data_IF_530593522067
#
_entry.id   IF_530593522067
#
_cell.length_a   1.000
_cell.length_b   1.000
_cell.length_c   1.000
_cell.angle_alpha   90.00
_cell.angle_beta   90.00
_cell.angle_gamma   90.00
#
_symmetry.space_group_name_H-M   'P 1'
#
loop_
_entity.id
_entity.type
_entity.pdbx_description
1 polymer ?
#
# COMPACT_ATOMS: atom_id res chain seq x y z
N UNK A 1 1.08 -16.95 1.79
CA UNK A 1 0.33 -16.48 0.49
C UNK A 1 1.22 -15.79 -0.89
N UNK A 2 2.49 -15.43 -0.71
CA UNK A 2 3.33 -14.47 -1.52
C UNK A 2 3.84 -15.79 -2.40
N UNK A 3 4.25 -17.35 -2.20
CA UNK A 3 4.80 -18.74 -2.69
C UNK A 3 4.39 -19.91 -2.80
N UNK A 4 2.71 -19.10 -3.13
CA UNK A 4 1.32 -19.75 -3.65
C UNK A 4 0.96 -19.56 -5.14
N UNK A 5 1.00 -20.08 -6.29
CA UNK A 5 0.83 -19.69 -7.70
C UNK A 5 -0.57 -19.09 -7.71
N UNK A 6 -1.64 -19.93 -6.79
CA UNK A 6 -3.29 -19.24 -6.81
C UNK A 6 -3.62 -18.09 -6.21
N UNK A 7 -2.65 -17.89 -5.79
CA UNK A 7 -3.15 -16.33 -4.87
C UNK A 7 -2.12 -15.31 -4.89
N UNK A 8 -0.94 -15.76 -5.73
CA UNK A 8 0.03 -14.36 -5.62
C UNK A 8 -0.03 -13.73 -7.24
N UNK A 9 -0.80 -14.22 -7.63
CA UNK A 9 -1.05 -13.80 -9.43
C UNK A 9 -0.54 -14.36 -10.21
N UNK A 10 1.07 -14.90 -10.53
CA UNK A 10 1.78 -15.63 -11.16
C UNK A 10 1.44 -16.14 -12.51
N UNK A 11 0.09 -16.58 -12.47
CA UNK A 11 -0.60 -17.32 -13.78
C UNK A 11 -0.66 -16.22 -14.57
N UNK A 12 -0.96 -14.72 -13.79
CA UNK A 12 -1.63 -13.74 -15.25
C UNK A 12 -0.35 -13.66 -16.22
N UNK A 13 -0.53 -13.28 -17.21
CA UNK A 13 0.44 -12.74 -18.31
C UNK A 13 1.08 -11.44 -17.93
N UNK A 14 2.50 -11.69 -18.56
CA UNK A 14 3.54 -10.43 -18.50
C UNK A 14 2.98 -8.55 -18.74
N UNK A 15 2.27 -9.44 -20.24
CA UNK A 15 1.82 -7.95 -20.14
C UNK A 15 0.72 -7.13 -19.51
N UNK A 16 0.48 -7.77 -18.78
CA UNK A 16 -1.22 -7.57 -17.33
C UNK A 16 -0.15 -7.15 -16.40
N UNK A 17 0.47 -8.50 -15.60
CA UNK A 17 1.13 -8.09 -14.64
C UNK A 17 2.76 -8.39 -14.81
N UNK A 18 3.41 -7.66 -14.91
CA UNK A 18 5.11 -7.82 -14.71
C UNK A 18 5.93 -8.15 -13.47
N UNK A 19 6.10 -9.19 -13.28
CA UNK A 19 6.35 -9.43 -11.41
C UNK A 19 7.61 -9.48 -11.68
N UNK A 20 8.44 -9.11 -12.87
CA UNK A 20 9.62 -8.43 -12.67
C UNK A 20 10.35 -7.26 -12.29
N UNK A 21 9.08 -5.97 -12.32
CA UNK A 21 9.40 -4.79 -12.13
C UNK A 21 8.62 -4.75 -10.35
N UNK A 22 8.25 -5.05 -10.35
CA UNK A 22 6.86 -5.68 -8.88
C UNK A 22 6.24 -6.65 -8.40
N UNK A 23 6.80 -7.56 -7.50
CA UNK A 23 5.69 -8.20 -7.50
C UNK A 23 4.22 -8.16 -6.65
N UNK A 24 3.01 -8.90 -7.18
CA UNK A 24 1.81 -8.23 -6.50
C UNK A 24 1.78 -8.64 -5.47
N UNK A 25 2.48 -9.78 -4.82
CA UNK A 25 3.13 -9.79 -3.16
C UNK A 25 3.97 -8.91 -2.79
N UNK A 26 3.96 -7.51 -2.93
CA UNK A 26 5.50 -6.94 -2.75
C UNK A 26 5.95 -6.80 -1.50
N UNK A 27 5.14 -6.41 -0.23
CA UNK A 27 6.36 -6.20 1.43
C UNK A 27 5.13 -7.10 2.29
N UNK A 28 3.69 -7.04 2.33
CA UNK A 28 3.08 -7.24 3.02
C UNK A 28 3.23 -7.05 4.94
N UNK A 29 3.45 -5.42 4.65
CA UNK A 29 3.74 -5.34 6.51
C UNK A 29 3.11 -3.96 6.74
N UNK A 30 2.57 -3.30 7.88
CA UNK A 30 2.23 -1.73 7.98
C UNK A 30 3.50 -1.18 8.08
N UNK A 31 3.14 0.58 7.55
CA UNK A 31 4.34 1.43 7.68
C UNK A 31 5.29 1.48 6.45
N UNK A 32 4.86 0.89 5.65
CA UNK A 32 6.28 1.03 4.26
C UNK A 32 6.04 2.55 3.72
N UNK A 33 4.86 3.32 3.83
CA UNK A 33 4.78 4.78 3.37
C UNK A 33 5.78 5.34 3.89
N UNK A 34 6.31 5.20 5.13
CA UNK A 34 7.33 6.05 5.18
C UNK A 34 8.51 5.99 4.49
N UNK A 35 8.43 4.87 3.61
CA UNK A 35 9.79 4.96 2.72
C UNK A 35 9.39 5.81 1.74
N UNK A 36 8.32 6.04 1.52
CA UNK A 36 7.58 6.61 0.16
C UNK A 36 7.64 7.71 0.24
N UNK A 37 6.97 8.13 1.66
CA UNK A 37 6.51 9.89 1.85
C UNK A 37 7.61 10.55 1.99
N UNK A 38 8.02 11.79 1.17
CA UNK A 38 8.59 13.22 1.85
C UNK A 38 8.02 13.41 2.90
N UNK A 39 8.47 14.39 3.66
CA UNK A 39 7.88 15.07 4.96
C UNK A 39 7.08 15.89 4.34
N UNK A 40 7.26 16.63 2.78
CA UNK A 40 6.38 17.66 2.64
C UNK A 40 5.07 16.99 2.11
N UNK A 41 5.10 16.03 1.45
CA UNK A 41 3.80 14.80 0.56
C UNK A 41 2.94 14.68 1.84
N UNK A 42 4.07 14.42 3.47
CA UNK A 42 3.01 13.60 4.25
C UNK A 42 2.19 15.27 5.07
N UNK A 43 2.40 16.09 4.66
CA UNK A 43 2.10 17.22 5.37
C UNK A 43 0.60 17.18 4.57
N UNK A 44 0.82 17.06 3.56
CA UNK A 44 -0.03 17.42 2.71
C UNK A 44 -1.12 16.16 2.71
N UNK A 45 -0.77 15.66 2.68
CA UNK A 45 -1.61 14.16 2.79
C UNK A 45 -2.41 14.12 4.44
N UNK A 46 -1.51 14.59 5.38
CA UNK A 46 -2.41 14.65 6.84
C UNK A 46 -3.44 15.89 6.69
N UNK A 47 -3.26 16.83 6.24
CA UNK A 47 -4.01 18.00 6.44
C UNK A 47 -5.51 17.35 5.57
N UNK A 48 -5.10 17.01 4.29
CA UNK A 48 -6.52 16.35 3.23
C UNK A 48 -7.18 14.97 3.79
N UNK A 49 -6.61 14.08 4.75
CA UNK A 49 -6.94 13.19 5.49
C UNK A 49 -7.75 13.65 6.47
N UNK A 50 -7.36 14.94 7.34
CA UNK A 50 -7.97 15.15 8.74
C UNK A 50 -9.55 15.80 8.21
N UNK A 51 -9.41 16.45 7.30
CA UNK A 51 -10.54 17.04 6.01
C UNK A 51 -11.51 15.99 6.04
N UNK A 52 -11.10 14.91 5.17
CA UNK A 52 -11.63 13.63 4.28
C UNK A 52 -12.74 12.76 5.55
N UNK A 53 -11.97 12.91 6.70
CA UNK A 53 -12.37 11.37 7.56
C UNK A 53 -13.04 12.17 9.25
N UNK A 54 -13.00 13.43 8.80
CA UNK A 54 -13.82 14.35 9.77
C UNK A 54 -15.03 13.57 10.17
N UNK A 55 -16.03 13.21 9.64
CA UNK A 55 -17.34 12.71 10.30
C UNK A 55 -17.10 10.85 10.09
N UNK A 56 -15.45 10.04 10.08
CA UNK A 56 -15.38 8.85 9.85
C UNK A 56 -14.93 8.27 11.17
N UNK A 57 -15.82 7.79 12.32
CA UNK A 57 -15.26 7.30 13.50
C UNK A 57 -14.71 5.70 13.56
N UNK A 58 -13.44 6.09 12.95
CA UNK A 58 -12.93 4.59 12.26
C UNK A 58 -11.61 5.09 13.11
N UNK A 59 -11.12 4.23 13.71
CA UNK A 59 -9.60 4.68 14.32
C UNK A 59 -8.78 3.96 13.71
N UNK A 60 -7.92 4.13 12.19
CA UNK A 60 -6.84 3.61 11.44
C UNK A 60 -5.60 3.91 12.00
N UNK A 61 -4.84 2.82 12.09
CA UNK A 61 -3.39 2.82 12.45
C UNK A 61 -2.54 2.51 11.64
N UNK A 62 -1.68 3.41 11.37
CA UNK A 62 -0.07 3.50 10.22
C UNK A 62 1.02 3.54 10.08
N UNK A 63 0.67 2.25 11.76
CA UNK A 63 1.58 1.16 12.08
C UNK A 63 1.15 0.03 12.99
N UNK A 64 2.09 -0.63 13.64
CA UNK A 64 1.60 -1.97 14.29
C UNK A 64 1.83 -1.84 15.67
#
# INVERSE_FOLDING_TARGET
MKDNPMTNYTFIPKPIFDHSISPFMRKGEVGDWVNHFSASHLKIFDEDYERQMKMANIPFRTNL
#
